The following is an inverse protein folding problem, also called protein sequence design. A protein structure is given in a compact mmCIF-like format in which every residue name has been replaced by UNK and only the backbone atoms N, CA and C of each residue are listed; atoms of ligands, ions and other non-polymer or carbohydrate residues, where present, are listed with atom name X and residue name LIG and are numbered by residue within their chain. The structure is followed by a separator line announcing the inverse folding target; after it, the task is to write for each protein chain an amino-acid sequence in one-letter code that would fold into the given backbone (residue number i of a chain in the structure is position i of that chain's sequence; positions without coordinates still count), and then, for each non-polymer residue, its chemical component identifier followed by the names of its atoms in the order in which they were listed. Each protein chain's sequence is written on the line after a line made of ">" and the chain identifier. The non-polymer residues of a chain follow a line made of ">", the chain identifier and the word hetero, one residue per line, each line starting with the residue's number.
data_IF_816520818217
#
_entry.id   IF_816520818217
#
_cell.length_a   1.000
_cell.length_b   1.000
_cell.length_c   1.000
_cell.angle_alpha   90.00
_cell.angle_beta   90.00
_cell.angle_gamma   90.00
#
_symmetry.space_group_name_H-M   'P 1'
#
loop_
_entity.id
_entity.type
_entity.pdbx_description
1 polymer ?
#
# COMPACT_ATOMS: atom_id res chain seq x y z
N UNK A 1 0.88 -4.01 20.99
CA UNK A 1 0.63 -4.61 21.87
C UNK A 1 -1.12 -5.46 22.34
N UNK A 2 -2.17 -5.55 21.03
CA UNK A 2 -3.05 -6.01 21.18
C UNK A 2 -3.27 -7.02 20.44
N UNK A 3 -2.14 -7.24 19.82
CA UNK A 3 -2.18 -8.74 18.81
C UNK A 3 -0.89 -9.68 19.18
N UNK A 4 -0.94 -10.16 20.52
CA UNK A 4 0.38 -10.60 20.72
C UNK A 4 0.78 -11.90 20.25
N UNK A 5 -0.05 -12.45 19.44
CA UNK A 5 0.44 -13.57 18.23
C UNK A 5 1.13 -12.85 16.79
N UNK A 6 0.83 -11.68 16.64
CA UNK A 6 1.00 -11.06 15.45
C UNK A 6 2.71 -10.56 14.99
N UNK A 7 2.97 -11.39 14.20
CA UNK A 7 4.81 -10.62 13.72
C UNK A 7 4.57 -9.84 13.12
N UNK A 8 5.53 -8.98 13.90
CA UNK A 8 5.58 -7.46 12.86
C UNK A 8 6.76 -7.74 12.07
N UNK A 9 7.01 -7.32 10.85
CA UNK A 9 8.36 -6.33 9.90
C UNK A 9 7.76 -5.20 9.51
N UNK A 10 8.67 -4.30 9.67
CA UNK A 10 9.16 -3.11 8.95
C UNK A 10 10.17 -3.05 8.42
N UNK A 11 9.51 -2.50 7.14
CA UNK A 11 10.50 -2.36 5.81
C UNK A 11 10.27 -0.87 5.25
N UNK A 12 11.71 -0.94 5.43
CA UNK A 12 11.70 0.54 5.40
C UNK A 12 13.03 1.07 4.35
N UNK A 13 13.05 2.62 3.08
CA UNK A 13 14.07 2.71 2.29
C UNK A 13 15.55 3.28 2.93
N UNK A 14 14.49 4.01 4.10
CA UNK A 14 15.91 5.32 5.07
C UNK A 14 16.81 4.26 5.96
N UNK A 15 18.23 4.51 5.69
CA UNK A 15 19.16 3.38 6.31
C UNK A 15 18.76 3.72 8.07
N UNK A 16 18.51 5.95 8.04
CA UNK A 16 18.25 6.21 9.46
C UNK A 16 17.23 5.84 9.93
N UNK A 17 16.32 5.51 9.08
CA UNK A 17 14.96 5.06 9.90
C UNK A 17 15.00 3.57 10.23
N UNK A 18 15.50 2.83 9.32
CA UNK A 18 16.01 1.45 9.96
C UNK A 18 16.56 1.14 11.22
N UNK A 19 18.05 1.91 11.45
CA UNK A 19 18.44 1.70 12.29
C UNK A 19 17.94 2.51 13.90
N UNK A 20 17.04 3.40 13.72
CA UNK A 20 16.40 4.27 14.72
C UNK A 20 15.21 3.07 15.18
N UNK A 21 14.02 2.33 14.20
CA UNK A 21 13.40 1.56 14.52
C UNK A 21 13.54 0.18 14.35
N UNK A 22 15.31 -0.39 14.10
CA UNK A 22 15.20 -1.86 14.14
C UNK A 22 14.60 -2.28 12.99
N UNK A 23 14.29 -1.59 11.67
CA UNK A 23 12.99 -2.38 10.56
C UNK A 23 14.45 -2.68 9.62
N UNK A 24 13.98 -3.67 8.32
CA UNK A 24 14.96 -4.21 7.52
C UNK A 24 14.55 -3.22 6.55
N UNK A 25 15.81 -2.81 5.54
CA UNK A 25 16.32 -2.00 4.54
C UNK A 25 16.13 -3.09 3.51
N UNK A 26 14.53 -1.99 2.54
CA UNK A 26 14.14 -2.32 1.34
C UNK A 26 13.17 -1.26 0.92
N UNK A 27 12.99 -1.72 -0.44
CA UNK A 27 12.30 -0.83 -1.41
C UNK A 27 10.99 -1.61 -1.88
N UNK A 28 9.93 -1.23 -1.53
CA UNK A 28 8.25 -1.54 -1.65
C UNK A 28 8.23 -2.05 -3.64
N UNK A 29 9.42 -1.23 -3.84
CA UNK A 29 9.38 -1.90 -5.52
C UNK A 29 9.70 -3.29 -5.82
N UNK A 30 10.78 -3.81 -4.69
CA UNK A 30 11.63 -4.92 -4.98
C UNK A 30 11.66 -5.80 -3.61
N UNK A 31 11.62 -5.76 -2.66
CA UNK A 31 11.13 -6.48 -1.52
C UNK A 31 10.48 -7.79 -1.62
N UNK A 32 11.33 -8.81 -1.56
CA UNK A 32 11.05 -9.99 -1.42
C UNK A 32 10.57 -10.15 0.38
N UNK A 33 9.83 -11.28 0.71
CA UNK A 33 9.74 -12.04 1.75
C UNK A 33 9.93 -13.37 1.07
N UNK A 34 10.16 -14.50 2.49
CA UNK A 34 9.95 -15.86 1.90
C UNK A 34 8.78 -16.43 2.10
N UNK A 35 7.64 -15.87 2.80
CA UNK A 35 6.43 -16.33 2.43
C UNK A 35 5.16 -14.92 2.70
N UNK A 36 4.64 -15.18 2.01
CA UNK A 36 3.48 -13.53 2.07
C UNK A 36 2.97 -13.38 3.38
N UNK A 37 2.67 -12.12 3.57
CA UNK A 37 1.97 -12.00 4.76
C UNK A 37 0.48 -11.84 5.03
N UNK A 38 -0.16 -12.21 5.60
CA UNK A 38 -1.39 -11.87 6.21
C UNK A 38 -2.08 -10.78 6.18
N UNK A 39 -1.25 -9.50 6.59
CA UNK A 39 -1.92 -8.18 6.27
C UNK A 39 -0.28 -7.45 6.15
N UNK A 40 -0.66 -6.39 5.21
CA UNK A 40 0.30 -5.48 4.60
C UNK A 40 -0.15 -3.83 4.99
N UNK A 41 0.69 -3.45 5.24
CA UNK A 41 0.59 -1.82 5.40
C UNK A 41 1.34 -0.91 4.24
N UNK A 42 0.83 -0.22 3.37
CA UNK A 42 2.31 0.45 2.55
C UNK A 42 1.37 2.03 2.90
N UNK A 43 1.65 3.05 3.98
CA UNK A 43 1.54 4.03 4.23
C UNK A 43 2.15 5.29 3.52
N UNK A 44 1.51 6.34 2.94
CA UNK A 44 2.45 7.32 2.02
C UNK A 44 3.89 7.08 1.40
N UNK A 45 3.80 5.91 1.15
CA UNK A 45 5.10 5.92 0.26
C UNK A 45 4.86 5.60 -1.23
N UNK A 46 4.12 5.25 -1.80
CA UNK A 46 3.94 5.25 -3.47
C UNK A 46 3.71 6.35 -4.16
N UNK A 47 3.18 7.45 -3.38
CA UNK A 47 3.56 8.98 -4.07
C UNK A 47 4.69 9.29 -4.51
N UNK A 48 6.07 8.44 -3.51
CA UNK A 48 7.45 9.28 -3.79
C UNK A 48 8.00 8.04 -5.64
N UNK A 49 7.16 7.19 -5.85
CA UNK A 49 7.34 6.77 -7.00
C UNK A 49 7.13 7.14 -8.19
N UNK A 50 8.25 7.37 -9.24
CA UNK A 50 7.78 7.71 -10.73
C UNK A 50 6.61 6.45 -11.30
N UNK A 51 6.11 6.35 -12.45
CA UNK A 51 5.01 5.96 -12.53
C UNK A 51 5.38 4.49 -12.85
N UNK A 52 6.41 4.31 -13.41
CA UNK A 52 7.41 2.96 -13.95
C UNK A 52 7.10 1.75 -12.39
N UNK A 53 8.21 2.62 -11.37
CA UNK A 53 8.16 2.25 -10.02
C UNK A 53 7.26 2.44 -9.40
N UNK A 54 5.99 2.69 -9.71
CA UNK A 54 4.86 3.00 -8.99
C UNK A 54 4.11 1.05 -9.31
N UNK A 55 4.23 0.89 -10.68
CA UNK A 55 4.10 -0.17 -11.11
C UNK A 55 4.30 -1.32 -10.86
N UNK A 56 5.67 -1.79 -10.78
CA UNK A 56 6.44 -2.60 -10.32
C UNK A 56 5.84 -2.75 -8.50
N UNK A 57 5.74 -1.27 -7.68
CA UNK A 57 5.23 -1.70 -6.63
C UNK A 57 4.05 -2.37 -6.20
N UNK A 58 3.15 -1.64 -6.96
CA UNK A 58 1.49 -2.53 -6.78
C UNK A 58 2.04 -4.22 -7.41
N UNK A 59 2.83 -4.05 -8.40
CA UNK A 59 2.95 -5.86 -8.85
C UNK A 59 3.14 -6.49 -7.63
N UNK A 60 4.28 -5.83 -7.01
CA UNK A 60 5.27 -6.64 -5.78
C UNK A 60 4.40 -6.54 -4.73
N UNK A 61 3.34 -5.92 -4.42
CA UNK A 61 2.36 -5.82 -3.06
C UNK A 61 1.87 -6.72 -3.28
N UNK A 62 1.56 -7.39 -4.49
CA UNK A 62 0.27 -8.86 -4.68
C UNK A 62 0.87 -9.90 -4.08
N UNK A 63 2.20 -10.23 -4.66
CA UNK A 63 3.42 -10.87 -4.02
C UNK A 63 3.53 -11.08 -2.36
N UNK A 64 3.56 -10.19 -1.81
CA UNK A 64 3.92 -9.70 -0.71
C UNK A 64 2.45 -10.34 0.08
N UNK A 65 1.22 -9.75 -0.22
CA UNK A 65 0.30 -9.85 0.64
C UNK A 65 -1.04 -11.25 0.13
N UNK A 66 -1.39 -11.88 0.65
CA UNK A 66 -2.03 -12.90 0.85
C UNK A 66 -2.94 -12.93 1.37
N UNK A 67 -3.41 -12.07 2.14
CA UNK A 67 -5.09 -11.43 3.05
C UNK A 67 -5.43 -10.40 2.90
N UNK A 68 -4.89 -8.84 3.36
CA UNK A 68 -5.17 -7.53 3.43
C UNK A 68 -3.85 -6.52 3.53
N UNK A 69 -4.28 -5.94 2.55
CA UNK A 69 -3.78 -4.81 2.21
C UNK A 69 -4.01 -3.40 2.69
N UNK A 70 -3.77 -2.81 3.87
CA UNK A 70 -4.25 -1.08 3.84
C UNK A 70 -2.97 -0.05 2.88
N UNK A 71 -3.75 0.34 1.67
CA UNK A 71 -2.94 1.07 1.29
C UNK A 71 -3.21 3.05 1.52
N UNK A 72 -2.37 3.80 1.68
CA UNK A 72 -2.46 5.05 1.91
C UNK A 72 -1.50 5.97 1.29
N UNK A 73 -2.48 6.61 0.14
CA UNK A 73 -1.42 7.44 -1.12
C UNK A 73 -2.30 8.80 -1.16
N UNK A 74 -1.62 9.93 -1.24
CA UNK A 74 -2.10 11.13 -1.64
C UNK A 74 -1.82 11.39 -2.89
N UNK A 75 -3.06 11.47 -3.20
CA UNK A 75 -3.31 10.96 -5.16
C UNK A 75 -3.67 12.66 -5.56
N UNK A 76 -4.11 12.77 -7.27
CA UNK A 76 -4.00 13.90 -8.10
C UNK A 76 -5.39 14.71 -7.85
N UNK A 77 -6.29 13.53 -7.73
CA UNK A 77 -7.84 14.04 -7.00
C UNK A 77 -7.87 15.09 -5.85
N UNK A 78 -6.84 14.85 -4.94
CA UNK A 78 -6.58 14.48 -3.38
C UNK A 78 -6.19 16.41 -3.83
N UNK A 79 -4.85 15.97 -4.72
CA UNK A 79 -4.05 17.89 -4.46
C UNK A 79 -5.46 18.38 -5.46
N UNK A 80 -6.22 18.02 -6.33
CA UNK A 80 -7.19 19.23 -7.14
C UNK A 80 -8.29 19.61 -6.04
N UNK A 81 -8.71 18.58 -4.99
CA UNK A 81 -9.72 18.84 -4.08
C UNK A 81 -9.78 19.92 -3.06
N UNK A 82 -8.22 20.33 -2.97
CA UNK A 82 -7.59 21.21 -2.14
C UNK A 82 -7.72 20.71 -0.65
N UNK A 83 -7.65 19.07 -0.18
CA UNK A 83 -7.65 19.02 0.94
C UNK A 83 -6.22 18.31 1.51
N UNK A 84 -5.64 18.65 0.22
CA UNK A 84 -4.26 18.10 1.19
C UNK A 84 -3.38 19.75 1.54
N UNK A 85 -2.49 19.71 2.64
CA UNK A 85 -2.19 20.97 3.09
C UNK A 85 -0.52 20.94 2.67
N UNK A 86 -0.63 21.27 1.91
CA UNK A 86 0.53 21.80 0.78
C UNK A 86 1.90 22.12 2.11
N UNK A 87 1.92 22.92 2.87
CA UNK A 87 2.84 22.89 4.45
C UNK A 87 3.26 22.05 4.69
N UNK A 88 2.45 20.87 5.16
CA UNK A 88 2.82 19.45 5.47
C UNK A 88 2.92 18.42 4.57
N UNK A 89 3.15 18.52 3.41
CA UNK A 89 2.93 17.54 2.43
C UNK A 89 4.52 17.51 1.33
N UNK A 90 4.74 16.91 1.04
CA UNK A 90 6.08 16.74 0.45
C UNK A 90 5.74 17.07 -0.94
N UNK A 91 6.23 18.40 -1.40
CA UNK A 91 5.97 18.40 -2.84
C UNK A 91 6.66 17.83 -3.99
N UNK A 92 7.86 16.73 -3.35
CA UNK A 92 8.41 16.13 -4.36
C UNK A 92 8.01 14.61 -4.28
N UNK A 93 6.57 14.22 -3.83
CA UNK A 93 5.59 13.46 -4.57
C UNK A 93 4.94 13.39 -5.97
N UNK A 94 4.55 12.76 -6.55
CA UNK A 94 4.30 12.40 -7.88
C UNK A 94 3.09 12.00 -7.83
N UNK A 95 1.94 13.47 -8.18
CA UNK A 95 0.85 13.43 -8.57
C UNK A 95 -0.15 12.29 -9.35
N UNK A 96 -0.20 11.34 -8.49
CA UNK A 96 -0.86 10.08 -9.43
C UNK A 96 -1.73 9.97 -9.24
N UNK A 97 -3.27 9.63 -10.15
CA UNK A 97 -4.43 9.29 -10.13
C UNK A 97 -4.83 8.06 -9.67
N UNK A 98 -5.99 8.63 -9.08
CA UNK A 98 -6.53 7.23 -7.95
C UNK A 98 -6.44 5.92 -8.83
N UNK A 99 -7.16 6.23 -10.38
CA UNK A 99 -7.33 5.10 -11.30
C UNK A 99 -6.30 4.56 -11.27
N UNK A 100 -4.57 4.78 -11.19
CA UNK A 100 -3.38 3.96 -11.45
C UNK A 100 -3.58 3.01 -10.35
N UNK A 101 -3.31 3.52 -9.40
CA UNK A 101 -3.82 2.63 -8.16
C UNK A 101 -4.60 1.11 -8.60
N UNK A 102 -5.84 2.07 -8.70
CA UNK A 102 -7.03 0.36 -8.99
C UNK A 102 -6.31 -0.18 -10.07
N UNK A 103 -6.12 0.19 -11.11
CA UNK A 103 -5.58 0.09 -12.21
C UNK A 103 -4.73 -1.82 -12.33
N UNK A 104 -3.51 -1.16 -11.26
CA UNK A 104 -2.51 -2.06 -10.85
C UNK A 104 -2.86 -2.62 -9.78
N UNK A 105 -3.74 -2.39 -8.88
CA UNK A 105 -4.56 -3.28 -7.87
C UNK A 105 -5.54 -4.51 -8.58
N UNK A 106 -6.33 -3.98 -8.88
CA UNK A 106 -7.70 -4.88 -9.68
C UNK A 106 -6.89 -6.14 -9.61
N UNK A 107 -6.25 -6.34 -10.75
CA UNK A 107 -5.90 -8.05 -10.97
C UNK A 107 -5.79 -8.72 -9.79
N UNK A 108 -5.56 -8.43 -8.67
CA UNK A 108 -5.07 -9.50 -8.05
C UNK A 108 -5.90 -9.11 -6.47
N UNK A 109 -7.06 -7.78 -6.55
CA UNK A 109 -7.30 -7.18 -4.96
C UNK A 109 -8.73 -7.57 -5.31
N UNK A 110 -9.64 -7.14 -4.40
CA UNK A 110 -10.62 -6.47 -4.41
C UNK A 110 -10.53 -5.40 -3.52
N UNK A 111 -10.73 -4.36 -4.04
CA UNK A 111 -11.43 -2.88 -3.15
C UNK A 111 -12.56 -3.25 -2.24
N UNK A 112 -12.18 -2.86 -1.25
CA UNK A 112 -13.29 -2.72 0.10
C UNK A 112 -13.64 -1.72 0.73
N UNK A 113 -12.45 -0.28 0.62
CA UNK A 113 -12.87 0.98 0.35
C UNK A 113 -11.94 1.16 1.69
N UNK A 114 -12.40 2.26 1.85
CA UNK A 114 -11.42 3.07 2.88
C UNK A 114 -9.94 2.59 3.35
N UNK A 115 -9.00 2.59 1.94
CA UNK A 115 -7.94 2.57 1.67
C UNK A 115 -7.77 0.29 1.60
N UNK A 116 -8.76 -0.42 2.18
CA UNK A 116 -8.55 -1.64 2.30
C UNK A 116 -8.80 -2.38 0.94
N UNK A 117 -8.03 -3.32 0.92
CA UNK A 117 -7.92 -4.24 -0.06
C UNK A 117 -7.88 -5.54 0.38
N UNK A 118 -8.55 -6.72 -0.04
CA UNK A 118 -8.73 -7.62 0.18
C UNK A 118 -7.92 -8.73 -1.05
N UNK A 119 -7.11 -9.39 -0.56
CA UNK A 119 -6.55 -10.43 -2.08
C UNK A 119 -7.53 -11.49 -2.29
N UNK A 120 -7.35 -11.29 -4.29
CA UNK A 120 -8.12 -12.93 -4.56
C UNK A 120 -7.84 -14.47 -4.20
N UNK A 121 -6.55 -13.99 -3.07
CA UNK A 121 -5.61 -15.49 -2.95
C UNK A 121 -6.29 -15.70 -1.56
N UNK A 122 -7.18 -14.60 -0.73
CA UNK A 122 -7.46 -14.93 0.71
C UNK A 122 -8.75 -15.83 0.39
N UNK A 123 -8.91 -16.86 1.25
CA UNK A 123 -9.29 -17.80 1.19
C UNK A 123 -11.12 -17.18 2.08
N UNK A 124 -11.58 -16.44 1.90
CA UNK A 124 -12.63 -14.95 2.45
C UNK A 124 -13.43 -15.04 1.46
N UNK A 125 -15.18 -15.25 2.07
CA UNK A 125 -16.12 -14.78 1.09
C UNK A 125 -16.21 -13.72 1.37
N UNK A 126 -16.43 -12.71 0.04
CA UNK A 126 -16.93 -11.15 0.10
C UNK A 126 -18.45 -11.53 -0.28
N UNK A 127 -19.38 -10.36 0.58
CA UNK A 127 -20.29 -10.61 -0.07
C UNK A 127 -20.48 -9.12 -0.27
N UNK A 128 -22.24 -9.10 -0.89
CA UNK A 128 -22.20 -8.01 -1.61
C UNK A 128 -22.42 -6.52 -0.97
N UNK A 129 -22.76 -6.75 0.39
CA UNK A 129 -22.85 -5.15 1.04
C UNK A 129 -21.27 -4.59 1.85
N UNK A 130 -20.16 -5.38 1.74
CA UNK A 130 -18.75 -5.98 1.75
C UNK A 130 -17.96 -5.17 0.44
N UNK A 131 -18.94 -5.11 -0.43
CA UNK A 131 -17.41 -4.48 -1.92
C UNK A 131 -18.48 -3.09 -1.96
N UNK A 132 -17.80 -1.90 -2.38
CA UNK A 132 -17.80 -0.91 -3.08
C UNK A 132 -18.86 -1.11 -3.95
N UNK A 133 -20.45 0.04 -3.98
CA UNK A 133 -20.40 -0.18 -5.65
C UNK A 133 -19.94 0.72 -6.71
N UNK A 134 -19.60 -0.29 -7.89
CA UNK A 134 -19.40 0.27 -8.87
C UNK A 134 -19.56 1.85 -9.67
#
# INVERSE_FOLDING_TARGET
>A
RHLPHARYRGVEFSEYLCQRFGWERGSVVDYQAVQPYDLVICQGVLPYLDSNDLHKALHNLSALCRGALYLEAVTAEDWAADVVDEKLTDARQFKHPAQAYRDGLAPHFIEMGGGLWLSREADVPVFALERPVP
#
